data_IF_268553666535
#
_entry.id   IF_268553666535
#
_cell.length_a   1.000
_cell.length_b   1.000
_cell.length_c   1.000
_cell.angle_alpha   90.00
_cell.angle_beta   90.00
_cell.angle_gamma   90.00
#
_symmetry.space_group_name_H-M   'P 1'
#
loop_
_entity.id
_entity.type
_entity.pdbx_description
1 polymer ?
#
# COMPACT_ATOMS: atom_id res chain seq x y z
N UNK A 1 16.95 7.87 -1.77
CA UNK A 1 16.08 7.32 -1.90
C UNK A 1 14.92 8.17 -0.44
N UNK A 2 13.68 8.31 -1.75
CA UNK A 2 12.44 8.86 -0.89
C UNK A 2 11.73 7.37 0.42
N UNK A 3 11.88 7.79 1.66
CA UNK A 3 10.88 6.90 2.64
C UNK A 3 9.50 6.74 1.99
N UNK A 4 8.99 5.17 2.78
CA UNK A 4 7.42 5.23 3.22
C UNK A 4 6.77 5.26 3.70
N UNK A 5 5.59 6.25 4.38
CA UNK A 5 5.12 6.53 5.61
C UNK A 5 3.69 4.97 5.28
N UNK A 6 3.64 4.11 6.70
CA UNK A 6 2.90 3.01 6.60
C UNK A 6 1.80 3.63 7.68
N UNK A 7 0.44 3.65 7.80
CA UNK A 7 -0.34 4.51 8.97
C UNK A 7 -1.73 3.32 8.83
N UNK A 8 -2.10 2.55 10.05
CA UNK A 8 -3.14 1.72 10.19
C UNK A 8 -3.95 2.64 11.35
N UNK A 9 -5.28 2.20 11.21
CA UNK A 9 -6.40 2.61 11.99
C UNK A 9 -6.64 2.21 13.26
N UNK A 10 -6.04 0.29 13.42
CA UNK A 10 -6.11 -0.47 14.24
C UNK A 10 -4.74 -1.33 14.29
N UNK A 11 -4.21 -1.82 15.30
CA UNK A 11 -3.04 -2.95 15.13
C UNK A 11 -3.46 -4.00 14.46
N UNK A 12 -5.08 -4.65 14.77
CA UNK A 12 -5.48 -5.57 14.45
C UNK A 12 -5.26 -5.61 12.43
N UNK A 13 -5.16 -4.44 11.62
CA UNK A 13 -4.78 -4.04 10.64
C UNK A 13 -3.57 -5.32 10.11
N UNK A 14 -2.19 -5.35 11.44
CA UNK A 14 -1.30 -5.20 10.91
C UNK A 14 -0.55 -6.28 10.42
N UNK A 15 -1.22 -7.52 10.46
CA UNK A 15 -1.30 -8.95 9.66
C UNK A 15 -1.57 -8.93 8.28
N UNK A 16 -2.65 -7.96 8.08
CA UNK A 16 -2.68 -7.06 6.30
C UNK A 16 -1.93 -6.09 5.93
N UNK A 17 -0.95 -5.33 6.86
CA UNK A 17 -0.04 -4.87 6.02
C UNK A 17 1.49 -5.34 6.82
N UNK A 18 1.29 -6.29 7.10
CA UNK A 18 2.81 -6.66 7.45
C UNK A 18 3.25 -7.10 5.71
N UNK A 19 2.32 -7.72 5.12
CA UNK A 19 3.04 -8.50 3.91
C UNK A 19 3.65 -6.86 2.81
N UNK A 20 2.66 -5.40 3.08
CA UNK A 20 3.67 -4.18 2.01
C UNK A 20 4.62 -3.97 2.91
N UNK A 21 4.75 -4.61 4.43
CA UNK A 21 6.10 -4.09 4.91
C UNK A 21 7.25 -4.78 4.71
N UNK A 22 7.35 -6.29 4.18
CA UNK A 22 7.80 -7.04 3.21
C UNK A 22 8.28 -7.12 2.39
N UNK A 23 7.07 -6.56 1.01
CA UNK A 23 8.07 -5.96 0.24
C UNK A 23 8.97 -4.56 0.01
N UNK A 24 8.15 -3.94 0.88
CA UNK A 24 9.12 -2.32 1.02
C UNK A 24 10.77 -2.86 1.59
N UNK A 25 10.64 -4.13 2.38
CA UNK A 25 11.87 -4.93 3.14
C UNK A 25 12.61 -5.10 1.56
N UNK A 26 12.05 -6.14 0.88
CA UNK A 26 12.48 -6.14 -0.31
C UNK A 26 13.20 -5.72 -1.32
N UNK A 27 12.63 -4.20 -1.33
CA UNK A 27 13.24 -3.42 -2.42
C UNK A 27 14.10 -2.34 -1.82
N UNK A 28 14.52 -2.83 -0.19
CA UNK A 28 15.36 -1.87 0.22
C UNK A 28 14.53 -0.39 0.59
N UNK A 29 13.61 -0.11 0.56
CA UNK A 29 12.84 1.16 0.71
C UNK A 29 12.38 1.78 2.16
N UNK A 30 13.37 2.79 2.66
CA UNK A 30 13.20 2.35 4.11
C UNK A 30 11.97 3.24 3.81
N UNK A 31 11.50 2.77 5.30
CA UNK A 31 10.14 2.94 5.62
C UNK A 31 9.47 3.18 7.13
N UNK A 32 8.55 3.52 7.58
CA UNK A 32 7.81 4.25 8.83
C UNK A 32 6.56 3.27 9.05
N UNK A 33 5.79 2.83 10.08
CA UNK A 33 5.01 2.06 10.59
C UNK A 33 4.46 2.42 12.06
N UNK A 34 2.90 3.22 11.40
CA UNK A 34 2.34 3.87 12.78
C UNK A 34 1.08 3.54 12.54
N UNK A 35 0.45 3.49 14.18
CA UNK A 35 -0.89 3.15 14.36
C UNK A 35 -1.52 4.28 14.41
N UNK A 36 -2.03 4.95 13.83
CA UNK A 36 -3.17 6.17 13.38
C UNK A 36 -4.54 6.21 13.36
N UNK A 37 -5.04 6.40 13.82
CA UNK A 37 -6.71 6.71 14.13
C UNK A 37 -7.47 7.64 13.27
N UNK A 38 -7.90 7.33 11.84
CA UNK A 38 -8.87 9.11 11.68
C UNK A 38 -9.93 9.22 12.62
N UNK A 39 -10.15 8.31 13.71
CA UNK A 39 -11.30 8.75 14.07
C UNK A 39 -11.40 9.07 15.69
N UNK A 40 -9.72 8.33 16.33
CA UNK A 40 -9.44 8.22 17.58
C UNK A 40 -8.31 9.10 17.82
N UNK A 41 -7.19 9.13 17.07
CA UNK A 41 -6.44 9.90 17.17
C UNK A 41 -5.96 10.71 15.79
N UNK A 42 -6.98 11.88 15.58
CA UNK A 42 -6.95 12.37 14.23
C UNK A 42 -6.04 13.58 14.29
N UNK A 43 -5.60 14.52 15.49
CA UNK A 43 -4.26 15.25 15.43
C UNK A 43 -2.98 14.78 15.05
N UNK A 44 -2.67 13.17 15.98
CA UNK A 44 -1.58 12.42 15.32
C UNK A 44 -1.38 12.38 14.08
N UNK A 45 -2.69 11.95 13.37
CA UNK A 45 -2.41 11.24 12.09
C UNK A 45 -1.99 12.48 11.04
N UNK A 46 -3.14 13.54 11.58
CA UNK A 46 -2.88 15.06 10.16
C UNK A 46 -1.32 15.83 10.70
N UNK A 47 -0.79 15.58 12.25
CA UNK A 47 0.85 16.05 12.22
C UNK A 47 1.91 15.22 12.01
N UNK A 48 0.99 14.18 11.65
CA UNK A 48 1.93 13.10 10.89
C UNK A 48 2.56 13.52 9.35
N UNK A 49 1.07 13.39 8.76
CA UNK A 49 1.38 13.97 7.50
C UNK A 49 1.61 14.86 6.62
N UNK A 50 1.11 16.16 7.45
CA UNK A 50 1.32 17.97 7.09
C UNK A 50 3.03 17.75 7.10
N UNK A 51 3.88 17.22 8.43
CA UNK A 51 5.74 16.84 8.00
C UNK A 51 5.99 16.04 7.48
N UNK A 52 5.55 15.12 6.64
CA UNK A 52 5.80 14.11 6.16
C UNK A 52 6.92 14.37 4.75
N UNK A 53 6.69 15.14 3.90
CA UNK A 53 6.99 15.97 3.03
C UNK A 53 8.71 16.45 3.21
N UNK A 54 8.57 16.86 4.13
CA UNK A 54 10.16 17.56 5.11
C UNK A 54 10.57 16.73 5.67
N UNK A 55 9.92 15.69 6.21
CA UNK A 55 10.88 14.75 6.45
C UNK A 55 11.55 13.49 5.93
N UNK A 56 11.17 13.51 4.47
CA UNK A 56 11.58 12.84 3.17
C UNK A 56 10.63 11.71 2.99
N UNK A 57 9.65 11.82 3.21
CA UNK A 57 8.90 10.56 2.49
C UNK A 57 8.44 11.09 1.19
N UNK A 58 8.24 9.93 0.27
CA UNK A 58 7.72 9.73 -1.16
C UNK A 58 6.45 9.49 -1.31
N UNK A 59 5.38 8.55 -0.42
CA UNK A 59 4.16 7.41 -0.79
C UNK A 59 4.08 7.31 0.59
N UNK A 60 2.87 7.58 0.53
CA UNK A 60 1.73 7.45 2.28
C UNK A 60 0.94 6.47 2.20
N UNK A 61 0.66 4.69 2.54
CA UNK A 61 0.35 3.80 2.61
C UNK A 61 -1.04 4.35 3.50
N UNK A 62 -1.98 4.10 3.70
CA UNK A 62 -2.79 4.48 4.49
C UNK A 62 -4.11 2.96 4.55
N UNK A 63 -3.91 2.25 5.51
CA UNK A 63 -4.82 1.05 5.83
C UNK A 63 -5.89 1.10 6.84
N UNK A 64 -7.41 0.65 6.68
CA UNK A 64 -8.50 0.77 7.50
C UNK A 64 -9.42 0.23 7.11
N UNK A 65 -10.44 -0.35 7.72
CA UNK A 65 -11.00 -1.97 7.36
C UNK A 65 -13.08 -0.70 7.63
N UNK A 66 -13.89 -1.00 7.48
CA UNK A 66 -15.47 -1.06 8.06
C UNK A 66 -15.23 0.87 7.05
N UNK A 67 -15.93 1.93 7.66
CA UNK A 67 -16.18 3.13 7.63
C UNK A 67 -14.01 3.96 7.32
N UNK A 68 -13.90 3.50 6.10
CA UNK A 68 -12.19 3.26 6.37
C UNK A 68 -11.67 4.98 5.81
N UNK A 69 -11.84 5.55 7.30
CA UNK A 69 -11.77 6.98 6.33
C UNK A 69 -10.12 7.62 6.63
N UNK A 70 -9.23 7.02 6.74
CA UNK A 70 -7.74 7.16 7.10
C UNK A 70 -7.00 7.98 6.24
N UNK A 71 -7.38 6.99 4.19
CA UNK A 71 -6.44 7.43 3.77
C UNK A 71 -6.76 9.14 3.03
N UNK A 72 -8.56 8.94 2.80
CA UNK A 72 -8.97 10.25 2.96
C UNK A 72 -8.46 11.41 3.65
N UNK A 73 -8.46 11.78 5.48
CA UNK A 73 -8.12 12.00 6.00
C UNK A 73 -6.50 12.57 5.76
N UNK A 74 -5.59 11.40 5.30
CA UNK A 74 -4.24 11.54 5.16
C UNK A 74 -4.51 12.41 3.87
N UNK A 75 -4.95 11.73 2.56
CA UNK A 75 -4.89 12.92 1.70
C UNK A 75 -5.39 14.16 1.74
N UNK A 76 -6.17 14.48 2.54
CA UNK A 76 -6.89 16.09 2.88
C UNK A 76 -5.66 16.67 3.48
N UNK A 77 -4.52 16.97 3.80
CA UNK A 77 -3.62 17.25 5.05
C UNK A 77 -2.16 16.67 4.09
N UNK A 78 -1.63 16.44 2.70
CA UNK A 78 -0.76 16.13 2.24
C UNK A 78 -0.98 16.37 0.86
N UNK A 79 0.17 16.52 -0.03
CA UNK A 79 0.11 16.74 -1.61
C UNK A 79 1.33 15.49 -2.09
N UNK A 80 1.53 14.81 -1.18
CA UNK A 80 2.28 13.30 -1.19
C UNK A 80 1.13 12.21 -1.62
N UNK A 81 1.47 11.10 -2.67
CA UNK A 81 0.52 10.05 -3.31
C UNK A 81 0.24 9.47 -1.61
N UNK A 82 -1.21 9.63 -1.57
CA UNK A 82 -1.54 7.83 -0.81
C UNK A 82 -2.34 7.29 -1.05
N UNK A 83 -1.75 6.31 -0.86
CA UNK A 83 -2.14 4.66 -1.67
C UNK A 83 -2.62 4.22 -0.49
N UNK A 84 -4.69 3.71 -0.25
CA UNK A 84 -5.45 3.18 0.36
C UNK A 84 -5.23 1.69 0.43
N UNK A 85 -5.41 1.07 1.03
CA UNK A 85 -5.20 -0.20 1.47
C UNK A 85 -7.21 -0.76 1.91
N UNK A 86 -8.22 -0.94 0.94
CA UNK A 86 -9.04 -1.44 2.07
C UNK A 86 -9.28 -2.69 2.87
N UNK A 87 -9.40 -2.38 4.26
CA UNK A 87 -9.10 -3.88 4.87
C UNK A 87 -10.34 -4.76 5.28
N UNK A 88 -10.23 -5.92 4.67
CA UNK A 88 -11.55 -6.61 5.10
C UNK A 88 -12.32 -6.87 6.20
N UNK A 89 -13.42 -6.66 6.51
CA UNK A 89 -13.98 -7.25 7.81
C UNK A 89 -15.16 -8.51 7.68
N UNK A 90 -15.59 -9.52 8.94
CA UNK A 90 -16.22 -9.99 8.74
C UNK A 90 -17.64 -9.99 8.11
N UNK A 91 -18.66 -8.76 8.09
CA UNK A 91 -19.69 -8.79 8.18
C UNK A 91 -20.34 -7.84 6.54
N UNK A 92 -18.82 -7.85 5.68
CA UNK A 92 -18.92 -6.95 4.37
C UNK A 92 -17.57 -7.59 3.59
N UNK A 93 -17.12 -8.46 3.54
CA UNK A 93 -15.59 -8.47 3.04
C UNK A 93 -14.84 -7.55 2.72
N UNK A 94 -15.09 -6.15 3.41
CA UNK A 94 -14.32 -4.99 2.80
C UNK A 94 -15.18 -3.98 1.63
N UNK A 95 -16.03 -4.40 1.45
CA UNK A 95 -16.90 -3.68 0.28
C UNK A 95 -16.93 -2.53 0.81
N UNK A 96 -17.67 -2.45 2.05
CA UNK A 96 -17.47 -0.99 2.39
C UNK A 96 -16.46 -0.10 2.96
N UNK A 97 -15.13 -1.05 3.24
CA UNK A 97 -13.87 -0.31 3.35
C UNK A 97 -13.59 0.15 1.91
N UNK A 98 -13.54 -0.64 0.59
CA UNK A 98 -13.12 -0.65 -0.43
C UNK A 98 -13.95 1.13 -1.38
N UNK A 99 -15.50 1.39 -1.26
CA UNK A 99 -16.24 1.90 -1.47
C UNK A 99 -15.81 3.70 -0.60
N UNK A 100 -15.64 3.43 0.89
CA UNK A 100 -14.97 4.48 1.81
C UNK A 100 -13.73 4.95 1.40
N UNK A 101 -12.87 4.38 0.46
CA UNK A 101 -11.66 4.44 0.22
C UNK A 101 -11.47 4.66 -1.20
N UNK A 102 -12.10 4.58 -2.18
CA UNK A 102 -11.65 4.58 -3.46
C UNK A 102 -13.23 5.74 -4.11
N UNK A 103 -13.94 6.33 -3.55
CA UNK A 103 -15.04 6.83 -3.89
C UNK A 103 -15.13 8.55 -3.30
N UNK A 104 -14.03 8.87 -4.23
CA UNK A 104 -13.00 10.32 -3.20
C UNK A 104 -13.61 11.35 -4.25
N UNK A 105 -14.15 12.63 -3.37
CA UNK A 105 -14.36 13.92 -3.80
C UNK A 105 -13.45 14.36 -5.07
N UNK A 106 -13.53 15.01 -6.65
CA UNK A 106 -13.15 15.93 -7.10
C UNK A 106 -11.90 17.00 -6.51
N UNK A 107 -10.50 16.42 -6.89
CA UNK A 107 -9.62 17.66 -6.09
C UNK A 107 -8.73 16.96 -4.85
N UNK A 108 -9.22 15.47 -4.17
CA UNK A 108 -8.66 15.14 -2.82
C UNK A 108 -8.17 13.83 -3.61
N UNK A 109 -7.60 12.96 -4.21
CA UNK A 109 -7.50 11.49 -5.02
C UNK A 109 -6.62 10.66 -4.05
N UNK A 110 -7.02 9.73 -3.93
CA UNK A 110 -5.80 8.44 -3.40
C UNK A 110 -6.21 7.77 -4.29
N UNK A 111 -5.52 6.82 -4.31
CA UNK A 111 -4.51 5.48 -5.49
C UNK A 111 -5.82 4.36 -4.65
N UNK A 112 -6.30 3.55 -4.42
CA UNK A 112 -6.83 2.55 -3.45
C UNK A 112 -6.81 1.22 -4.67
N UNK A 113 -5.97 0.16 -4.04
CA UNK A 113 -5.54 -0.88 -4.23
C UNK A 113 -6.75 -1.78 -3.76
N UNK A 114 -6.71 -3.49 -4.20
CA UNK A 114 -7.62 -4.47 -4.05
C UNK A 114 -7.33 -4.30 -2.32
N UNK A 115 -9.12 -4.94 -1.66
CA UNK A 115 -8.83 -5.46 -0.49
C UNK A 115 -8.06 -6.26 0.02
N UNK A 116 -7.59 -6.38 1.23
CA UNK A 116 -6.03 -6.25 1.71
C UNK A 116 -5.06 -6.72 0.85
N UNK A 117 -5.28 -5.54 -0.02
CA UNK A 117 -3.77 -5.59 -1.39
C UNK A 117 -2.71 -4.72 -0.51
N UNK A 118 -2.10 -5.31 0.70
CA UNK A 118 -1.18 -4.91 0.87
C UNK A 118 0.37 -4.47 0.45
N UNK A 119 0.10 -5.63 -0.15
CA UNK A 119 1.91 -6.12 -1.41
C UNK A 119 1.45 -5.38 -2.72
N UNK A 120 0.45 -5.10 -2.98
CA UNK A 120 -0.04 -4.47 -4.16
C UNK A 120 0.03 -2.67 -3.95
N UNK A 121 -0.27 -2.35 -2.81
CA UNK A 121 0.58 -1.20 -2.02
C UNK A 121 1.51 -0.77 -2.10
N UNK A 122 2.44 -1.45 -1.59
CA UNK A 122 4.15 -1.51 -1.71
C UNK A 122 4.49 -1.24 -2.97
N UNK A 123 3.88 -2.16 -3.67
CA UNK A 123 5.03 -2.09 -5.62
C UNK A 123 4.56 -1.27 -5.75
N UNK A 124 2.56 -0.47 -6.08
CA UNK A 124 2.84 0.97 -6.29
C UNK A 124 3.34 1.92 -5.77
N UNK A 125 3.72 1.77 -4.41
CA UNK A 125 4.59 2.75 -4.21
C UNK A 125 6.16 2.89 -4.47
N UNK A 126 6.46 1.12 -4.74
CA UNK A 126 8.13 1.39 -4.84
C UNK A 126 7.71 1.75 -7.05
N UNK A 127 6.92 1.96 -7.62
CA UNK A 127 6.83 2.11 -8.92
C UNK A 127 6.33 3.72 -9.08
N UNK A 128 5.96 4.55 -7.91
CA UNK A 128 6.00 6.31 -7.47
C UNK A 128 7.33 6.26 -7.42
N UNK A 129 8.33 5.50 -6.30
CA UNK A 129 9.34 5.87 -6.71
C UNK A 129 10.43 5.71 -7.67
N UNK A 130 10.14 4.58 -8.21
CA UNK A 130 11.19 4.44 -9.33
C UNK A 130 11.03 5.41 -10.76
N UNK A 131 9.94 6.50 -10.20
CA UNK A 131 10.23 7.65 -11.90
C UNK A 131 11.72 8.18 -11.45
N UNK A 132 11.87 8.06 -10.39
CA UNK A 132 13.31 8.90 -9.97
C UNK A 132 14.28 8.23 -9.55
N UNK A 133 14.19 6.93 -9.42
CA UNK A 133 15.29 6.19 -8.70
C UNK A 133 15.43 4.76 -9.98
N UNK A 134 16.42 5.03 -11.03
CA UNK A 134 16.96 3.76 -12.14
C UNK A 134 17.12 2.61 -11.13
N UNK A 135 17.80 2.22 -10.00
CA UNK A 135 18.28 1.42 -9.12
C UNK A 135 16.69 0.38 -8.86
N UNK A 136 15.98 1.33 -8.49
CA UNK A 136 14.69 0.48 -8.16
C UNK A 136 13.71 0.27 -8.69
N UNK A 137 13.56 0.80 -10.12
CA UNK A 137 13.08 0.62 -11.18
C UNK A 137 13.81 -0.61 -12.15
N UNK A 138 15.40 -0.55 -11.96
CA UNK A 138 15.57 -2.24 -12.36
C UNK A 138 15.21 -3.37 -11.50
N UNK A 139 14.76 -3.17 -10.12
CA UNK A 139 14.58 -4.04 -8.97
C UNK A 139 13.23 -4.39 -9.65
N UNK A 140 12.18 -3.64 -9.90
CA UNK A 140 10.91 -4.20 -10.46
C UNK A 140 11.16 -5.04 -11.55
N UNK A 141 11.81 -4.49 -12.47
CA UNK A 141 12.34 -5.55 -13.75
C UNK A 141 12.50 -6.44 -13.75
N UNK A 142 13.49 -7.26 -12.93
CA UNK A 142 13.61 -8.04 -12.56
C UNK A 142 12.97 -9.21 -11.40
N UNK A 143 11.56 -8.64 -10.86
CA UNK A 143 11.06 -8.91 -9.60
C UNK A 143 10.26 -9.84 -10.89
N UNK A 144 9.48 -8.53 -11.67
CA UNK A 144 8.38 -8.96 -12.63
C UNK A 144 8.85 -10.23 -13.81
N UNK A 145 10.67 -10.43 -13.89
CA UNK A 145 10.76 -11.17 -14.90
C UNK A 145 10.99 -12.72 -13.78
N UNK A 146 11.29 -12.57 -13.03
CA UNK A 146 11.34 -14.14 -12.19
C UNK A 146 10.09 -13.98 -11.90
N UNK A 147 9.00 -12.95 -11.42
CA UNK A 147 8.05 -13.76 -11.17
C UNK A 147 7.45 -14.75 -12.92
N UNK A 148 7.46 -14.26 -14.02
CA UNK A 148 7.17 -15.10 -15.03
C UNK A 148 7.66 -15.86 -15.45
N UNK A 149 9.40 -16.16 -15.05
CA UNK A 149 10.18 -17.34 -15.26
C UNK A 149 9.47 -18.61 -13.73
N UNK A 150 8.75 -17.98 -12.74
CA UNK A 150 8.34 -18.57 -11.81
C UNK A 150 6.62 -19.31 -12.02
N UNK A 151 6.32 -18.52 -12.92
CA UNK A 151 4.34 -19.04 -13.48
C UNK A 151 4.97 -20.08 -14.87
N UNK A 152 5.60 -19.72 -15.41
CA UNK A 152 6.38 -20.49 -16.42
C UNK A 152 6.84 -22.51 -16.27
N UNK A 153 7.76 -21.84 -15.29
CA UNK A 153 7.60 -23.38 -14.32
C UNK A 153 6.97 -23.94 -13.63
N UNK A 154 6.17 -23.11 -13.54
CA UNK A 154 4.70 -24.18 -12.49
C UNK A 154 3.75 -24.18 -13.60
N UNK A 155 3.74 -23.92 -14.79
CA UNK A 155 3.15 -24.45 -16.17
C UNK A 155 3.44 -25.74 -16.40
N UNK A 156 5.11 -26.01 -16.76
CA UNK A 156 5.53 -26.71 -17.43
C UNK A 156 5.14 -28.21 -16.04
N UNK A 157 5.32 -28.07 -15.37
CA UNK A 157 5.02 -28.82 -14.36
C UNK A 157 3.50 -29.18 -14.00
N UNK A 158 2.24 -28.99 -14.41
CA UNK A 158 1.27 -28.90 -14.92
C UNK A 158 0.99 -29.60 -15.97
N UNK A 159 1.91 -29.67 -16.98
CA UNK A 159 1.41 -29.56 -18.59
C UNK A 159 2.13 -31.51 -18.50
N UNK A 160 3.30 -31.51 -17.48
CA UNK A 160 3.70 -33.08 -17.48
C UNK A 160 2.88 -33.83 -16.75
N UNK A 161 2.18 -33.65 -15.95
CA UNK A 161 1.10 -33.85 -14.97
C UNK A 161 -0.33 -34.71 -15.85
N UNK A 162 -0.87 -33.47 -16.46
CA UNK A 162 -2.31 -33.70 -17.00
C UNK A 162 -2.26 -34.03 -18.85
N UNK A 163 -1.14 -33.33 -19.42
CA UNK A 163 -1.00 -33.59 -20.80
C UNK A 163 -0.01 -34.77 -21.27
N UNK A 164 0.39 -35.51 -20.68
CA UNK A 164 1.15 -36.42 -21.02
C UNK A 164 0.77 -37.85 -21.52
#
# INVERSE_FOLDING_TARGET
MKKVAILMGSDSDLPIVEKGINVLKDYGIPHEVHVYSAHRTPAEAAEFVSSARENGFGVIIAAAGMAAHLAGAVAANTTLPVIGIPVSCKNTGGFDALLATVQMPSGIPVATVAIDGAANAAHLAAEILALSDDTLAQKLIDAREAGRVKVLEKNRQVEQKYNA
#
